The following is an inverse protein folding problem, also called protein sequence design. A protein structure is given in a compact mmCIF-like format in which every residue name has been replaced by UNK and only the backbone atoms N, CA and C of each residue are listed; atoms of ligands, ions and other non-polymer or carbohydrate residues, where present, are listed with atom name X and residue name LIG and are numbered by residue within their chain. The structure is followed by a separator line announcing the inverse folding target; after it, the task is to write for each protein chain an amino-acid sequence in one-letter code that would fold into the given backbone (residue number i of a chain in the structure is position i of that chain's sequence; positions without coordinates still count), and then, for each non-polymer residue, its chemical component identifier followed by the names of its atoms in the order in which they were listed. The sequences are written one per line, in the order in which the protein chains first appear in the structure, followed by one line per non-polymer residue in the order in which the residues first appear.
data_IF_893782117966
#
_entry.id   IF_893782117966
#
_cell.length_a   1.000
_cell.length_b   1.000
_cell.length_c   1.000
_cell.angle_alpha   90.00
_cell.angle_beta   90.00
_cell.angle_gamma   90.00
#
_symmetry.space_group_name_H-M   'P 1'
#
loop_
_entity.id
_entity.type
_entity.pdbx_description
1 polymer ?
#
# COMPACT_ATOMS: atom_id res chain seq x y z
N UNK A 1 24.84 42.43 6.39
CA UNK A 1 24.89 41.42 4.75
C UNK A 1 26.65 42.36 3.80
N UNK A 2 26.77 43.71 4.20
CA UNK A 2 27.48 43.99 3.37
C UNK A 2 29.02 43.44 3.57
N UNK A 3 29.51 42.69 4.50
CA UNK A 3 30.86 41.69 4.57
C UNK A 3 30.49 40.54 4.57
N UNK A 4 29.73 39.94 4.01
CA UNK A 4 29.17 38.48 3.30
C UNK A 4 29.58 38.71 1.84
N UNK A 5 30.02 37.11 1.70
CA UNK A 5 29.90 36.77 -0.07
C UNK A 5 28.42 36.79 -0.32
N UNK A 6 28.72 36.91 -2.03
CA UNK A 6 27.29 36.69 -2.73
C UNK A 6 26.45 35.99 -2.80
N UNK A 7 27.01 34.33 -2.15
CA UNK A 7 26.33 33.10 -2.18
C UNK A 7 25.90 32.95 -0.78
N UNK A 8 26.22 33.98 0.41
CA UNK A 8 24.96 34.07 1.56
C UNK A 8 23.85 34.91 1.48
N UNK A 9 23.84 35.66 0.60
CA UNK A 9 22.70 36.62 0.18
C UNK A 9 21.65 35.57 -0.17
N UNK A 10 22.04 34.53 -1.36
CA UNK A 10 20.86 33.85 -1.71
C UNK A 10 20.41 32.55 -0.58
N UNK A 11 21.53 32.33 0.85
CA UNK A 11 20.66 32.15 1.70
C UNK A 11 20.05 32.49 2.38
N UNK A 12 20.49 33.67 2.88
CA UNK A 12 19.45 34.40 3.72
C UNK A 12 18.46 34.66 2.99
N UNK A 13 17.93 34.93 1.53
CA UNK A 13 16.97 35.58 1.17
C UNK A 13 16.22 34.03 1.18
N UNK A 14 16.80 32.90 0.70
CA UNK A 14 15.90 31.79 0.74
C UNK A 14 15.50 30.80 2.24
N UNK A 15 16.33 30.69 3.19
CA UNK A 15 16.34 30.03 4.10
C UNK A 15 16.25 30.86 5.74
N UNK A 16 16.31 32.30 5.51
CA UNK A 16 16.84 33.02 6.77
C UNK A 16 15.20 34.23 6.72
N UNK A 17 15.47 35.45 6.14
CA UNK A 17 14.33 36.44 6.29
C UNK A 17 14.48 36.62 4.78
N UNK A 18 13.98 36.28 3.60
CA UNK A 18 13.13 36.84 2.56
C UNK A 18 11.95 36.71 2.28
N UNK A 19 11.26 37.19 1.86
CA UNK A 19 9.26 37.33 1.24
C UNK A 19 8.74 35.77 1.07
N UNK A 20 10.00 35.11 0.50
CA UNK A 20 9.75 33.62 0.49
C UNK A 20 10.04 33.08 1.13
N UNK A 21 10.99 33.42 2.01
CA UNK A 21 11.82 32.33 2.85
C UNK A 21 10.90 31.14 3.62
N UNK A 22 11.75 29.91 3.83
CA UNK A 22 11.31 28.74 4.04
C UNK A 22 10.41 28.77 5.24
N UNK A 23 11.68 29.27 6.58
CA UNK A 23 11.14 30.11 8.16
C UNK A 23 9.83 31.00 8.18
N UNK A 24 9.36 31.81 6.88
CA UNK A 24 8.32 32.39 6.69
C UNK A 24 7.20 31.70 6.54
N UNK A 25 7.71 30.27 5.43
CA UNK A 25 6.57 29.62 4.93
C UNK A 25 5.89 28.70 5.95
N UNK A 26 6.81 28.10 6.84
CA UNK A 26 6.84 27.55 7.98
C UNK A 26 6.17 27.80 8.92
N UNK A 27 6.16 28.92 9.61
CA UNK A 27 5.06 30.21 10.70
C UNK A 27 3.99 30.58 9.98
N UNK A 28 3.92 30.78 8.37
CA UNK A 28 2.46 30.64 7.96
C UNK A 28 1.65 29.17 7.73
N UNK A 29 2.49 28.04 7.96
CA UNK A 29 1.77 27.03 7.47
C UNK A 29 0.87 26.54 8.91
N UNK A 30 2.33 26.71 10.10
CA UNK A 30 1.64 26.38 11.41
C UNK A 30 1.59 27.20 12.22
N UNK A 31 0.04 27.70 12.62
CA UNK A 31 -0.14 28.43 13.33
C UNK A 31 0.70 28.51 14.78
N UNK A 32 0.87 27.51 15.32
CA UNK A 32 1.48 27.25 16.28
C UNK A 32 2.37 28.21 16.54
N UNK A 33 3.76 27.90 15.64
CA UNK A 33 4.95 28.88 15.34
C UNK A 33 5.16 30.25 15.19
N UNK A 34 3.97 30.74 13.78
CA UNK A 34 3.54 31.44 13.23
C UNK A 34 3.30 32.79 14.05
N UNK A 35 2.25 32.34 15.27
CA UNK A 35 1.62 33.07 16.11
C UNK A 35 3.02 34.38 17.04
N UNK A 36 4.11 33.74 17.02
CA UNK A 36 5.26 34.58 17.59
C UNK A 36 6.50 34.55 16.09
N UNK A 37 6.44 34.12 15.25
CA UNK A 37 7.59 34.22 14.71
C UNK A 37 8.36 32.67 14.47
N UNK A 38 8.30 32.19 15.63
CA UNK A 38 8.98 31.34 16.44
C UNK A 38 10.37 30.29 14.95
N UNK A 39 10.10 30.00 13.69
CA UNK A 39 10.56 29.45 13.11
C UNK A 39 11.83 30.46 12.52
N UNK A 40 11.28 31.57 11.82
CA UNK A 40 12.04 32.97 11.48
C UNK A 40 13.10 33.29 12.72
N UNK A 41 12.73 33.22 13.94
CA UNK A 41 13.88 33.88 15.29
C UNK A 41 14.75 32.86 15.19
N UNK A 42 14.25 31.05 15.12
CA UNK A 42 14.90 30.24 15.09
C UNK A 42 16.14 30.43 13.67
N UNK A 43 15.99 30.29 12.47
CA UNK A 43 16.54 30.42 11.56
C UNK A 43 16.97 31.73 11.68
N UNK A 44 16.90 33.02 12.13
CA UNK A 44 17.87 33.81 12.59
C UNK A 44 18.98 34.30 13.75
N UNK A 45 18.55 33.36 14.43
CA UNK A 45 19.86 33.09 15.77
C UNK A 45 20.64 31.78 15.23
N UNK A 46 20.25 31.21 13.98
CA UNK A 46 21.07 30.01 13.47
C UNK A 46 22.02 30.74 12.93
N UNK A 47 21.68 31.59 11.84
CA UNK A 47 22.68 32.36 11.07
C UNK A 47 23.39 32.88 11.21
N UNK A 48 23.23 33.89 12.72
CA UNK A 48 23.94 34.69 13.73
C UNK A 48 25.12 33.61 13.84
N UNK A 49 24.61 32.57 14.94
CA UNK A 49 25.71 31.46 15.37
C UNK A 49 26.64 30.80 14.35
N UNK A 50 26.05 30.21 13.32
CA UNK A 50 26.97 30.09 11.67
C UNK A 50 27.77 30.98 11.44
N UNK A 51 27.47 32.12 11.36
CA UNK A 51 28.32 33.03 10.92
C UNK A 51 29.67 33.14 11.65
N UNK A 52 29.21 33.10 12.98
CA UNK A 52 30.27 33.15 13.99
C UNK A 52 31.51 31.69 13.91
N UNK A 53 30.88 31.00 13.55
CA UNK A 53 31.60 29.38 13.46
C UNK A 53 32.00 29.34 12.09
N UNK A 54 32.21 29.87 11.07
CA UNK A 54 32.20 29.32 9.58
C UNK A 54 33.61 28.51 9.75
N UNK A 55 35.04 29.19 9.80
CA UNK A 55 35.82 28.58 10.54
C UNK A 55 36.95 27.86 11.52
N UNK A 56 35.47 27.48 12.25
CA UNK A 56 36.13 26.63 13.48
C UNK A 56 36.01 25.30 13.63
N UNK A 57 36.69 24.76 14.53
CA UNK A 57 36.81 23.24 14.18
C UNK A 57 35.16 22.78 14.55
N UNK A 58 34.36 23.23 15.14
CA UNK A 58 33.39 22.76 15.53
C UNK A 58 32.15 24.14 15.05
N UNK A 59 31.64 23.77 13.86
CA UNK A 59 30.75 24.78 13.08
C UNK A 59 29.32 24.40 14.17
N UNK A 60 28.78 25.50 14.24
CA UNK A 60 27.29 26.07 14.44
C UNK A 60 27.00 26.19 15.76
N UNK A 61 25.61 26.10 15.77
CA UNK A 61 24.98 26.22 17.35
C UNK A 61 24.20 25.24 17.63
N UNK A 62 25.02 24.95 19.80
CA UNK A 62 24.22 23.97 19.74
C UNK A 62 22.49 24.57 20.32
N UNK A 63 21.65 23.20 20.28
CA UNK A 63 20.39 23.56 20.26
C UNK A 63 20.03 24.03 21.45
N UNK A 64 20.20 23.55 22.66
CA UNK A 64 20.16 24.59 24.25
C UNK A 64 20.30 25.91 24.16
N UNK A 65 21.39 25.98 23.20
CA UNK A 65 22.07 27.98 23.29
C UNK A 65 21.04 28.42 22.29
N UNK A 66 20.42 27.60 21.34
CA UNK A 66 19.65 28.55 20.44
C UNK A 66 18.72 28.74 21.00
N UNK A 67 18.04 27.76 21.66
CA UNK A 67 16.43 28.05 21.97
C UNK A 67 16.32 28.74 23.33
N UNK A 68 17.81 28.81 23.94
CA UNK A 68 17.49 29.63 25.02
C UNK A 68 18.11 31.29 24.47
N UNK A 69 18.76 31.08 23.53
CA UNK A 69 18.84 32.59 22.80
C UNK A 69 17.63 33.01 21.88
N UNK A 70 16.56 32.27 21.90
CA UNK A 70 15.31 32.71 21.18
C UNK A 70 14.26 32.62 22.26
N UNK A 71 13.89 32.41 23.17
CA UNK A 71 12.76 31.81 23.98
C UNK A 71 12.71 33.61 25.09
N UNK A 72 11.23 33.77 24.69
CA UNK A 72 10.38 34.74 24.85
C UNK A 72 9.47 34.40 25.86
N UNK A 73 8.91 35.23 26.62
CA UNK A 73 8.21 35.12 27.42
C UNK A 73 6.70 34.78 26.64
N UNK A 74 6.25 33.59 27.47
CA UNK A 74 4.42 32.91 26.91
C UNK A 74 5.16 32.48 25.83
N UNK A 75 6.24 31.64 25.40
CA UNK A 75 6.58 30.42 24.35
C UNK A 75 6.24 29.34 25.18
N UNK A 76 5.77 28.18 23.86
CA UNK A 76 5.38 27.39 24.35
C UNK A 76 6.79 26.18 24.03
N UNK A 77 8.02 25.68 24.78
CA UNK A 77 9.34 25.29 24.96
C UNK A 77 9.03 23.99 24.12
N UNK A 78 8.06 22.70 23.73
CA UNK A 78 7.32 22.31 23.08
C UNK A 78 7.74 22.68 21.95
N UNK A 79 7.32 23.44 21.45
CA UNK A 79 7.18 23.66 19.96
C UNK A 79 9.28 23.72 18.83
N UNK A 80 9.50 24.52 20.27
CA UNK A 80 11.35 25.01 19.52
C UNK A 80 11.63 23.57 18.63
N UNK A 81 11.56 22.17 19.41
CA UNK A 81 12.20 20.98 18.53
C UNK A 81 11.87 21.00 17.40
N UNK A 82 9.78 20.96 17.15
CA UNK A 82 9.42 20.45 16.08
C UNK A 82 9.83 21.85 15.03
N UNK A 83 9.83 22.79 15.56
CA UNK A 83 9.91 23.96 14.05
C UNK A 83 11.34 24.16 13.86
N UNK A 84 12.63 23.83 14.54
CA UNK A 84 13.70 23.48 14.52
C UNK A 84 13.68 22.23 13.13
N UNK A 85 13.32 21.48 13.67
CA UNK A 85 13.35 19.88 13.25
C UNK A 85 12.10 20.60 11.73
N UNK A 86 11.67 20.80 11.55
CA UNK A 86 11.22 20.86 10.04
C UNK A 86 11.74 22.26 9.41
N UNK A 87 12.51 23.25 9.96
CA UNK A 87 13.10 23.97 8.88
C UNK A 87 14.81 23.18 8.55
N UNK A 88 14.74 22.68 9.39
CA UNK A 88 16.02 21.34 8.81
C UNK A 88 15.83 20.68 7.76
N UNK A 89 14.50 20.38 7.66
CA UNK A 89 13.88 19.47 6.44
C UNK A 89 13.57 19.90 5.32
N UNK A 90 13.19 21.75 5.65
CA UNK A 90 12.79 22.05 4.42
C UNK A 90 13.43 23.40 3.81
N UNK A 91 14.56 23.51 4.77
CA UNK A 91 15.37 24.30 4.09
C UNK A 91 16.92 23.85 3.47
N UNK A 92 17.17 25.13 2.82
CA UNK A 92 18.42 24.15 1.36
C UNK A 92 19.71 24.07 2.14
N UNK A 93 19.70 24.72 2.97
CA UNK A 93 21.29 25.36 3.68
C UNK A 93 21.19 24.88 5.04
N UNK A 94 20.89 24.65 5.87
CA UNK A 94 20.64 24.10 6.96
C UNK A 94 21.03 22.55 7.30
N UNK A 95 22.24 22.61 7.67
CA UNK A 95 23.16 21.50 8.17
C UNK A 95 22.43 21.53 9.60
N UNK A 96 22.57 20.28 10.13
CA UNK A 96 22.25 19.22 11.63
C UNK A 96 23.45 18.12 11.75
N UNK A 97 24.28 18.14 13.00
CA UNK A 97 24.94 16.84 13.23
C UNK A 97 24.99 16.99 14.64
N UNK A 98 24.59 15.51 15.06
CA UNK A 98 24.26 15.62 16.53
C UNK A 98 22.86 16.75 17.58
N UNK A 99 23.27 17.53 18.58
CA UNK A 99 22.94 18.51 18.94
C UNK A 99 23.25 20.15 18.06
N UNK A 100 23.95 20.03 17.20
CA UNK A 100 24.54 20.92 16.17
C UNK A 100 23.67 21.49 14.87
N UNK A 101 23.53 23.13 14.57
CA UNK A 101 22.82 23.09 13.54
C UNK A 101 23.25 24.51 12.83
N UNK A 102 23.92 24.77 11.68
CA UNK A 102 24.21 25.80 11.07
C UNK A 102 24.10 25.91 9.65
N UNK A 103 24.45 27.03 9.12
CA UNK A 103 24.27 27.08 7.70
C UNK A 103 25.39 26.78 7.10
N UNK A 104 25.25 26.43 5.68
CA UNK A 104 26.84 25.78 4.94
C UNK A 104 26.16 26.79 3.41
N UNK A 105 26.89 26.80 2.50
CA UNK A 105 26.76 27.43 1.29
C UNK A 105 26.25 27.06 0.36
N UNK A 106 26.71 24.70 0.90
CA UNK A 106 26.16 23.56 -0.40
C UNK A 106 24.89 23.21 0.72
N UNK A 107 23.95 22.93 -0.76
CA UNK A 107 22.91 22.44 -0.18
C UNK A 107 22.91 21.20 0.41
N UNK A 108 21.35 21.42 1.31
CA UNK A 108 21.93 20.02 2.46
C UNK A 108 21.46 18.66 1.84
N UNK A 109 21.74 17.44 2.39
CA UNK A 109 21.00 16.14 1.72
C UNK A 109 19.71 15.91 1.72
N UNK A 110 19.25 16.76 2.65
CA UNK A 110 17.70 16.26 2.59
C UNK A 110 17.31 17.24 1.04
N UNK A 111 17.24 18.56 0.85
CA UNK A 111 17.44 19.10 0.01
C UNK A 111 17.55 18.23 -1.31
N UNK A 112 18.69 17.83 -1.78
CA UNK A 112 19.34 16.74 -2.68
C UNK A 112 18.70 15.67 -3.03
N UNK A 113 17.76 15.42 -1.90
CA UNK A 113 17.00 14.03 -1.76
C UNK A 113 15.60 14.72 -2.29
N UNK A 114 15.28 15.65 -1.92
CA UNK A 114 13.50 16.29 -1.76
C UNK A 114 13.93 16.64 -3.75
N UNK A 115 14.80 17.07 -4.06
CA UNK A 115 15.02 17.10 -5.37
C UNK A 115 14.75 16.30 -6.19
N UNK A 116 15.78 15.05 -6.18
CA UNK A 116 16.11 13.78 -6.55
C UNK A 116 14.20 13.28 -6.39
N UNK A 117 13.70 13.18 -5.86
CA UNK A 117 12.53 12.33 -5.53
C UNK A 117 11.56 13.08 -6.14
N UNK A 118 11.24 14.27 -6.50
CA UNK A 118 10.46 14.75 -6.88
C UNK A 118 10.82 14.67 -8.84
N UNK A 119 12.40 14.76 -9.34
CA UNK A 119 12.53 14.04 -10.90
C UNK A 119 12.25 12.62 -10.97
N UNK A 120 11.77 12.01 -10.44
CA UNK A 120 11.66 10.22 -10.46
C UNK A 120 10.48 10.43 -11.75
N UNK A 121 11.19 9.81 -12.63
CA UNK A 121 9.80 9.58 -13.38
C UNK A 121 8.48 8.21 -12.73
N UNK A 122 7.08 7.95 -13.07
CA UNK A 122 6.21 7.77 -12.29
C UNK A 122 6.62 6.21 -12.82
N UNK A 123 6.86 6.14 -13.86
CA UNK A 123 6.89 4.62 -14.21
C UNK A 123 7.90 4.10 -13.36
N UNK A 124 9.16 4.82 -13.20
CA UNK A 124 9.78 3.76 -12.02
C UNK A 124 9.51 3.44 -10.47
N UNK A 125 8.71 4.70 -10.05
CA UNK A 125 7.92 4.71 -9.06
C UNK A 125 7.19 3.19 -8.87
N UNK A 126 6.50 3.17 -9.99
CA UNK A 126 5.21 2.76 -9.72
C UNK A 126 5.71 1.00 -9.76
N UNK A 127 7.11 0.93 -10.59
CA UNK A 127 7.84 -0.37 -10.62
C UNK A 127 8.34 -0.50 -9.34
N UNK A 128 9.11 -0.09 -8.44
CA UNK A 128 9.68 0.42 -6.95
C UNK A 128 8.15 -0.10 -6.11
N UNK A 129 7.24 0.43 -6.84
CA UNK A 129 6.20 -0.03 -5.85
C UNK A 129 5.54 -1.62 -6.14
N UNK A 130 5.59 -1.54 -7.56
CA UNK A 130 5.15 -3.57 -7.03
C UNK A 130 6.90 -4.12 -6.24
N UNK A 131 7.94 -3.58 -6.61
CA UNK A 131 8.73 -4.43 -5.42
C UNK A 131 8.91 -4.38 -4.24
N UNK A 132 7.96 -3.46 -3.54
CA UNK A 132 7.39 -3.11 -2.19
C UNK A 132 6.44 -3.70 -1.86
N UNK A 133 5.49 -3.65 -3.03
CA UNK A 133 4.28 -4.73 -2.93
C UNK A 133 4.33 -6.56 -2.60
N UNK A 134 5.24 -6.82 -3.44
CA UNK A 134 6.09 -8.33 -3.04
C UNK A 134 6.35 -8.72 -1.15
N UNK A 135 6.97 -7.31 -1.08
CA UNK A 135 7.49 -8.04 0.34
C UNK A 135 6.06 -7.54 1.48
N UNK A 136 5.30 -6.81 1.33
CA UNK A 136 4.04 -6.70 1.90
C UNK A 136 2.67 -7.92 1.82
N UNK A 137 3.14 -8.15 0.63
CA UNK A 137 1.64 -9.06 -0.04
C UNK A 137 1.49 -10.46 0.82
N UNK A 138 2.39 -11.30 1.01
CA UNK A 138 2.19 -12.39 2.28
C UNK A 138 1.06 -13.12 1.65
N UNK A 139 0.82 -14.10 2.41
CA UNK A 139 -0.17 -15.02 2.26
C UNK A 139 -1.04 -15.65 3.39
N UNK A 140 -1.79 -16.46 3.17
CA UNK A 140 -3.35 -16.18 3.86
C UNK A 140 -4.17 -17.80 3.28
N UNK A 141 -4.41 -18.24 4.35
CA UNK A 141 -5.05 -19.93 4.39
C UNK A 141 -6.18 -19.76 3.28
N UNK A 142 -6.89 -18.82 2.87
CA UNK A 142 -8.15 -18.78 2.51
C UNK A 142 -8.03 -18.62 1.00
N UNK A 143 -6.37 -18.28 0.64
CA UNK A 143 -6.06 -18.05 -0.72
C UNK A 143 -5.03 -19.81 -1.10
N UNK A 144 -4.70 -20.03 -2.38
CA UNK A 144 -4.27 -21.26 -2.94
C UNK A 144 -2.73 -20.74 -3.38
N UNK A 145 -3.18 -19.65 -3.71
CA UNK A 145 -2.15 -18.39 -4.26
C UNK A 145 -1.94 -17.24 -3.83
N UNK A 146 -1.15 -16.37 -4.26
CA UNK A 146 -1.25 -14.74 -4.19
C UNK A 146 -0.42 -14.46 -5.91
N UNK A 147 -1.22 -13.82 -6.74
CA UNK A 147 -0.34 -13.21 -8.32
C UNK A 147 -0.44 -11.73 -7.70
N UNK A 148 0.69 -11.23 -8.09
CA UNK A 148 1.51 -9.51 -7.74
C UNK A 148 1.60 -9.34 -9.32
N UNK A 149 0.72 -7.92 -9.49
CA UNK A 149 0.90 -7.19 -10.29
C UNK A 149 1.06 -8.03 -11.70
N UNK A 150 -0.09 -8.71 -12.19
CA UNK A 150 -0.23 -9.46 -13.56
C UNK A 150 -0.14 -7.78 -14.52
N UNK A 151 0.90 -8.24 -15.41
CA UNK A 151 1.33 -6.99 -16.65
C UNK A 151 -0.21 -7.37 -17.46
N UNK A 152 -1.02 -8.43 -17.70
CA UNK A 152 -2.43 -8.79 -18.76
C UNK A 152 -2.75 -9.98 -17.73
N UNK A 153 -4.20 -9.86 -18.43
CA UNK A 153 -5.01 -11.00 -18.02
C UNK A 153 -4.81 -12.28 -18.31
N UNK A 154 -3.63 -12.25 -19.73
CA UNK A 154 -3.03 -13.86 -19.48
C UNK A 154 -2.12 -14.50 -18.50
N UNK A 155 -1.56 -13.55 -17.51
CA UNK A 155 -0.22 -14.04 -16.74
C UNK A 155 -1.27 -14.21 -15.48
N UNK A 156 -2.48 -14.03 -15.05
CA UNK A 156 -3.15 -14.56 -14.26
C UNK A 156 -3.82 -16.05 -14.88
N UNK A 157 -3.20 -17.44 -14.06
CA UNK A 157 -3.79 -18.69 -14.05
C UNK A 157 -5.66 -19.04 -13.90
N UNK A 158 -6.29 -19.85 -14.93
CA UNK A 158 -7.57 -19.73 -15.24
C UNK A 158 -7.70 -21.40 -13.95
N UNK A 159 -7.56 -21.38 -12.55
CA UNK A 159 -7.42 -21.92 -11.85
C UNK A 159 -8.77 -22.64 -11.10
N UNK A 160 -8.81 -23.79 -10.85
CA UNK A 160 -10.43 -24.13 -9.98
C UNK A 160 -10.30 -23.54 -8.22
N UNK A 161 -8.93 -23.51 -8.01
CA UNK A 161 -8.78 -23.05 -6.42
C UNK A 161 -8.35 -21.43 -6.14
N UNK A 162 -9.03 -20.79 -5.43
CA UNK A 162 -9.34 -19.52 -5.32
C UNK A 162 -7.72 -18.99 -5.42
N UNK A 163 -7.32 -17.49 -5.85
CA UNK A 163 -6.44 -17.05 -6.26
C UNK A 163 -6.72 -16.00 -5.73
N UNK A 164 -5.42 -14.94 -4.91
CA UNK A 164 -5.97 -13.66 -4.49
C UNK A 164 -4.76 -13.43 -5.78
N UNK A 165 -5.57 -11.78 -6.36
CA UNK A 165 -4.76 -10.99 -7.35
C UNK A 165 -4.11 -9.35 -6.84
N UNK A 166 -3.26 -8.88 -6.69
CA UNK A 166 -2.82 -7.84 -6.30
C UNK A 166 -2.64 -7.18 -7.28
N UNK A 167 -3.44 -6.21 -7.71
CA UNK A 167 -3.75 -5.48 -8.66
C UNK A 167 -2.30 -4.20 -8.92
N UNK A 168 -1.46 -4.18 -10.23
CA UNK A 168 -0.54 -3.08 -10.41
C UNK A 168 -0.63 -1.93 -9.51
N UNK A 169 0.20 -0.94 -9.27
CA UNK A 169 -0.36 0.46 -8.76
C UNK A 169 -1.10 1.46 -10.08
N UNK A 170 -0.88 0.90 -11.26
CA UNK A 170 -1.64 2.07 -12.61
C UNK A 170 -3.37 1.70 -12.05
N UNK A 171 -3.60 0.54 -11.85
CA UNK A 171 -4.79 -0.19 -11.95
C UNK A 171 -5.70 0.40 -9.97
N UNK A 172 -5.80 1.98 -10.33
CA UNK A 172 -6.44 2.44 -8.62
C UNK A 172 -7.56 2.13 -9.24
N UNK A 173 -8.32 2.27 -8.46
CA UNK A 173 -9.81 2.25 -7.80
C UNK A 173 -10.30 3.76 -6.79
N UNK A 174 -10.93 4.42 -7.95
CA UNK A 174 -11.48 5.70 -6.77
C UNK A 174 -12.89 5.64 -6.89
N UNK A 175 -13.24 7.04 -5.78
CA UNK A 175 -15.09 6.75 -5.84
C UNK A 175 -15.37 6.80 -4.37
N UNK A 176 -16.63 6.57 -4.66
CA UNK A 176 -17.33 6.18 -2.81
C UNK A 176 -17.44 4.61 -3.09
N UNK A 177 -17.78 4.12 -2.34
CA UNK A 177 -18.24 2.63 -2.00
C UNK A 177 -19.42 2.10 -2.70
N UNK A 178 -20.27 3.22 -3.32
CA UNK A 178 -21.51 3.24 -4.00
C UNK A 178 -21.38 2.91 -5.99
N UNK A 179 -20.40 3.92 -5.77
CA UNK A 179 -20.14 4.34 -7.14
C UNK A 179 -18.39 4.28 -7.67
N UNK A 180 -18.12 2.92 -7.46
CA UNK A 180 -16.44 2.93 -7.53
C UNK A 180 -16.09 3.47 -9.45
N UNK A 181 -15.11 3.44 -9.55
CA UNK A 181 -14.53 3.68 -11.01
C UNK A 181 -13.57 3.63 -11.38
N UNK A 182 -12.55 3.57 -12.26
CA UNK A 182 -11.31 3.69 -12.67
C UNK A 182 -10.71 2.79 -13.09
N UNK A 183 -9.24 2.50 -13.44
CA UNK A 183 -8.51 1.28 -14.14
C UNK A 183 -8.94 0.39 -13.54
N UNK A 184 -8.53 0.20 -11.82
CA UNK A 184 -8.51 -0.86 -11.42
C UNK A 184 -9.87 -1.83 -11.06
N UNK A 185 -10.81 -1.08 -11.71
CA UNK A 185 -12.11 -1.69 -12.09
C UNK A 185 -12.61 -2.44 -13.34
N UNK A 186 -12.18 -1.58 -14.10
CA UNK A 186 -12.05 -1.98 -15.52
C UNK A 186 -11.27 -3.30 -15.74
N UNK A 187 -9.96 -3.03 -15.10
CA UNK A 187 -9.04 -4.48 -15.19
C UNK A 187 -9.52 -5.32 -14.72
N UNK A 188 -10.19 -5.18 -13.70
CA UNK A 188 -10.92 -6.03 -12.77
C UNK A 188 -11.98 -6.92 -13.44
N UNK A 189 -13.03 -6.26 -13.95
CA UNK A 189 -13.91 -6.67 -15.14
C UNK A 189 -13.27 -7.22 -16.21
N UNK A 190 -12.44 -6.79 -16.75
CA UNK A 190 -11.83 -7.89 -18.21
C UNK A 190 -11.49 -9.24 -17.62
N UNK A 191 -10.46 -9.14 -16.68
CA UNK A 191 -9.72 -10.16 -15.93
C UNK A 191 -10.97 -10.63 -15.31
N UNK A 192 -11.71 -10.98 -14.99
CA UNK A 192 -12.57 -12.32 -14.45
C UNK A 192 -13.27 -12.38 -16.03
N UNK A 193 -13.77 -11.95 -16.44
CA UNK A 193 -13.75 -12.70 -17.83
C UNK A 193 -13.55 -13.33 -18.63
N UNK A 194 -11.80 -12.80 -18.77
CA UNK A 194 -11.21 -13.22 -20.61
C UNK A 194 -9.63 -13.39 -19.31
N UNK A 195 -9.08 -14.44 -20.43
CA UNK A 195 -7.54 -15.08 -19.78
C UNK A 195 -7.06 -14.48 -21.59
N UNK A 196 -5.88 -13.70 -21.47
CA UNK A 196 -5.55 -12.93 -22.74
C UNK A 196 -6.66 -13.04 -23.76
N UNK A 197 -6.78 -13.69 -24.98
CA UNK A 197 -8.03 -13.73 -25.89
C UNK A 197 -9.44 -14.63 -25.92
N UNK A 198 -9.08 -15.49 -24.69
CA UNK A 198 -10.03 -16.75 -24.26
C UNK A 198 -10.61 -16.51 -22.87
N UNK A 199 -12.25 -16.69 -22.95
CA UNK A 199 -12.95 -16.68 -22.05
C UNK A 199 -12.17 -16.92 -20.84
N UNK A 200 -13.10 -16.88 -19.79
CA UNK A 200 -12.38 -17.33 -18.49
C UNK A 200 -13.14 -18.15 -18.09
N UNK A 201 -12.87 -19.33 -17.72
CA UNK A 201 -13.86 -20.59 -17.25
C UNK A 201 -14.46 -20.10 -15.69
N UNK A 202 -13.10 -20.44 -14.86
CA UNK A 202 -13.69 -20.39 -13.50
C UNK A 202 -13.20 -18.74 -12.84
N UNK A 203 -14.20 -17.95 -13.18
CA UNK A 203 -14.20 -16.66 -12.54
C UNK A 203 -14.44 -16.33 -11.03
N UNK A 204 -15.13 -18.03 -10.68
CA UNK A 204 -15.63 -17.73 -9.05
C UNK A 204 -14.45 -17.95 -8.28
N UNK A 205 -13.59 -18.68 -8.97
CA UNK A 205 -12.19 -18.97 -8.28
C UNK A 205 -10.95 -17.19 -8.29
N UNK A 206 -11.53 -16.58 -8.64
CA UNK A 206 -10.45 -15.34 -8.70
C UNK A 206 -11.19 -14.10 -7.79
N UNK A 207 -10.24 -13.36 -6.31
CA UNK A 207 -10.30 -12.30 -6.14
C UNK A 207 -9.24 -11.19 -6.15
N UNK A 208 -10.01 -10.14 -6.15
CA UNK A 208 -8.67 -9.13 -6.84
C UNK A 208 -8.27 -7.69 -5.45
N UNK A 209 -7.40 -7.56 -5.32
CA UNK A 209 -7.23 -6.36 -4.45
C UNK A 209 -6.72 -5.43 -5.12
N UNK A 210 -7.21 -3.82 -5.28
CA UNK A 210 -6.77 -3.05 -5.49
C UNK A 210 -6.16 -1.91 -4.61
N UNK A 211 -5.57 -1.08 -5.40
CA UNK A 211 -5.16 0.11 -4.60
C UNK A 211 -6.26 1.35 -4.58
N UNK A 212 -6.20 2.37 -3.79
CA UNK A 212 -7.34 3.39 -3.33
C UNK A 212 -6.63 4.39 -4.08
N UNK A 213 -7.20 4.82 -5.24
CA UNK A 213 -6.48 6.16 -6.07
C UNK A 213 -6.22 7.28 -5.08
N UNK A 214 -6.29 7.92 -3.86
CA UNK A 214 -6.09 8.84 -2.71
C UNK A 214 -5.17 7.63 -2.47
N UNK A 215 -4.92 6.85 -1.50
CA UNK A 215 -3.61 6.20 -0.83
C UNK A 215 -2.49 6.07 -1.58
N UNK A 216 -3.06 5.99 -3.01
CA UNK A 216 -1.43 5.78 -3.79
C UNK A 216 -1.36 7.07 -4.05
N UNK A 217 -1.44 7.95 -3.72
CA UNK A 217 -0.80 9.89 -3.88
C UNK A 217 0.55 9.59 -3.00
N UNK A 218 0.02 9.49 -1.52
CA UNK A 218 0.47 9.21 -0.05
C UNK A 218 1.67 7.88 -0.43
N UNK A 219 1.54 6.85 -1.08
CA UNK A 219 2.43 5.53 -1.58
C UNK A 219 3.38 6.51 -2.30
N UNK A 220 2.67 6.48 -3.42
CA UNK A 220 3.91 7.30 -4.75
C UNK A 220 4.58 8.35 -4.14
N UNK A 221 4.45 9.49 -2.74
CA UNK A 221 5.24 10.03 -2.41
C UNK A 221 6.43 9.43 -1.37
N UNK A 222 5.94 8.21 -0.55
CA UNK A 222 6.75 7.58 0.06
C UNK A 222 8.02 7.08 -0.77
N UNK A 223 7.64 6.30 -2.05
CA UNK A 223 8.33 5.36 -2.78
C UNK A 223 9.29 6.39 -3.27
N UNK A 224 9.01 7.49 -4.02
CA UNK A 224 9.44 8.61 -4.17
C UNK A 224 10.66 8.90 -3.12
N UNK A 225 10.63 9.23 -2.04
CA UNK A 225 11.41 9.37 -0.78
C UNK A 225 12.39 8.30 -0.89
N UNK A 226 11.77 7.13 -0.36
CA UNK A 226 12.51 5.75 -0.59
C UNK A 226 13.63 5.68 -1.24
N UNK A 227 13.28 5.64 -2.56
CA UNK A 227 14.11 5.71 -4.05
C UNK A 227 14.87 6.66 -3.93
N UNK A 228 15.23 8.36 -3.60
CA UNK A 228 15.90 8.80 -3.05
C UNK A 228 16.79 9.25 -2.28
N UNK A 229 16.65 8.33 -1.05
CA UNK A 229 17.25 8.05 0.18
C UNK A 229 18.14 7.13 -0.07
N UNK A 230 17.78 5.71 -0.77
CA UNK A 230 18.31 4.63 -1.32
C UNK A 230 19.61 4.94 -1.99
N UNK A 231 19.51 5.49 -3.01
CA UNK A 231 20.25 6.47 -3.93
C UNK A 231 21.29 7.16 -3.19
N UNK A 232 20.86 8.05 -2.59
CA UNK A 232 22.02 8.86 -1.83
C UNK A 232 22.77 7.98 -0.44
N UNK A 233 22.29 7.20 -0.39
CA UNK A 233 22.66 6.42 0.62
C UNK A 233 23.77 4.86 0.13
N UNK A 234 23.69 5.50 -1.50
CA UNK A 234 25.07 4.36 -1.87
C UNK A 234 26.48 4.85 -2.28
N UNK A 235 27.41 4.27 -1.92
CA UNK A 235 29.00 4.58 -1.46
C UNK A 235 29.49 5.59 -2.69
N UNK A 236 28.82 5.50 -3.80
CA UNK A 236 29.70 6.15 -5.38
C UNK A 236 28.57 7.55 -4.81
N UNK A 237 27.44 7.74 -4.35
CA UNK A 237 26.37 9.16 -4.07
C UNK A 237 27.09 9.69 -2.78
N UNK A 238 27.69 9.08 -1.82
CA UNK A 238 27.99 9.41 -0.74
C UNK A 238 29.98 10.25 -1.26
N UNK A 239 30.47 9.45 -2.60
CA UNK A 239 31.80 10.31 -3.13
C UNK A 239 31.26 11.22 -3.58
N UNK A 240 30.37 11.10 -4.56
CA UNK A 240 29.99 12.16 -5.60
C UNK A 240 29.69 13.64 -5.05
N UNK A 241 28.74 13.62 -3.92
CA UNK A 241 28.19 14.55 -2.82
C UNK A 241 29.42 15.00 -1.63
N UNK A 242 30.47 14.30 -1.52
CA UNK A 242 31.73 14.51 -0.74
C UNK A 242 31.20 14.42 0.93
N UNK A 243 29.76 13.63 0.80
CA UNK A 243 29.55 13.61 2.06
C UNK A 243 30.87 13.16 3.07
N UNK A 244 30.09 13.67 4.69
CA UNK A 244 30.69 13.10 6.04
C UNK A 244 30.87 12.01 6.40
N UNK A 245 31.52 11.41 7.20
CA UNK A 245 30.68 9.71 7.54
C UNK A 245 29.66 10.02 8.28
N UNK A 246 29.58 11.20 8.83
CA UNK A 246 28.06 11.29 9.79
C UNK A 246 26.82 11.62 8.85
N UNK A 247 27.38 12.43 8.14
CA UNK A 247 26.54 12.23 6.64
C UNK A 247 25.66 11.05 6.18
N UNK A 248 27.30 10.83 5.38
CA UNK A 248 26.61 9.43 5.35
C UNK A 248 26.04 7.67 6.08
N UNK A 249 26.27 7.94 7.45
CA UNK A 249 25.24 7.05 8.56
C UNK A 249 23.73 7.88 8.64
N UNK A 250 23.90 9.14 8.64
CA UNK A 250 22.16 9.74 8.60
C UNK A 250 21.61 9.66 7.19
N UNK A 251 22.06 9.43 6.09
CA UNK A 251 21.54 9.14 5.09
C UNK A 251 21.24 7.63 5.15
N UNK A 252 22.13 6.74 5.41
CA UNK A 252 21.54 5.07 5.62
C UNK A 252 20.51 5.22 6.38
N UNK A 253 20.52 5.95 7.84
CA UNK A 253 19.13 5.69 8.72
C UNK A 253 17.71 6.37 7.70
N UNK A 254 18.46 7.48 7.17
CA UNK A 254 16.77 7.64 6.67
C UNK A 254 15.94 7.21 5.45
N UNK A 255 17.07 6.26 4.61
CA UNK A 255 17.03 5.21 3.93
C UNK A 255 16.30 4.19 4.21
N UNK A 256 16.63 3.77 5.82
CA UNK A 256 15.94 2.88 6.00
C UNK A 256 13.90 2.68 6.57
N UNK A 257 14.66 4.53 7.25
CA UNK A 257 13.15 4.92 7.56
C UNK A 257 11.82 5.20 6.59
N UNK A 258 13.02 5.48 5.46
CA UNK A 258 12.14 5.71 3.72
C UNK A 258 11.64 4.77 3.50
N UNK A 259 12.44 3.47 4.16
CA UNK A 259 11.84 1.99 3.43
C UNK A 259 10.55 1.41 3.87
N UNK A 260 11.05 1.79 5.73
CA UNK A 260 9.75 1.57 6.19
C UNK A 260 8.40 2.61 5.95
N UNK A 261 9.02 3.38 5.79
CA UNK A 261 7.67 4.44 5.13
C UNK A 261 6.64 4.03 4.60
N UNK A 262 7.71 3.57 3.25
CA UNK A 262 7.01 2.92 1.70
C UNK A 262 6.32 1.89 1.87
N UNK A 263 6.52 0.65 2.48
CA UNK A 263 5.94 -0.14 3.14
C UNK A 263 4.58 -0.21 4.00
N UNK A 264 4.67 0.07 4.50
CA UNK A 264 3.30 0.78 5.32
C UNK A 264 2.22 1.61 4.09
N UNK A 265 2.93 2.84 3.44
CA UNK A 265 2.43 3.08 2.19
C UNK A 265 1.33 2.64 1.18
N UNK A 266 2.62 1.67 0.94
CA UNK A 266 1.76 0.86 -0.26
C UNK A 266 1.32 -0.45 0.51
N UNK A 267 1.68 -0.82 1.54
CA UNK A 267 0.36 -1.65 2.13
C UNK A 267 -1.51 -1.08 2.82
N UNK A 268 -0.65 0.24 3.45
CA UNK A 268 -2.25 0.98 3.21
C UNK A 268 -3.12 1.44 2.19
N UNK A 269 -2.46 1.41 0.98
CA UNK A 269 -3.07 1.59 0.00
C UNK A 269 -3.87 0.79 -0.94
N UNK A 270 -3.66 -0.47 -0.82
CA UNK A 270 -4.51 -1.78 -1.35
C UNK A 270 -5.44 -2.16 -0.62
N UNK A 271 -6.72 -1.55 -0.56
CA UNK A 271 -7.68 -1.60 0.30
C UNK A 271 -9.02 -2.28 -0.68
N UNK A 272 -9.34 -1.87 -1.56
CA UNK A 272 -10.45 -2.56 -2.48
C UNK A 272 -10.77 -4.37 -2.84
N UNK A 273 -10.84 -5.24 -1.85
CA UNK A 273 -11.59 -6.43 -2.67
C UNK A 273 -12.36 -6.37 -3.58
N UNK A 274 -11.71 -6.83 -4.91
CA UNK A 274 -13.09 -6.93 -5.96
C UNK A 274 -13.53 -8.24 -6.47
N UNK A 275 -14.28 -8.91 -6.61
CA UNK A 275 -14.91 -10.29 -7.31
C UNK A 275 -15.87 -9.98 -7.42
N UNK A 276 -16.47 -10.94 -8.26
CA UNK A 276 -17.72 -11.51 -9.14
C UNK A 276 -18.75 -12.09 -7.74
N UNK A 277 -19.70 -11.22 -8.06
CA UNK A 277 -20.91 -11.61 -7.59
C UNK A 277 -21.90 -11.86 -8.93
N UNK A 278 -23.35 -12.63 -8.46
CA UNK A 278 -24.50 -13.07 -9.26
C UNK A 278 -25.25 -13.70 -8.42
N UNK A 279 -26.32 -12.04 -8.28
CA UNK A 279 -27.49 -12.83 -7.48
C UNK A 279 -28.13 -13.71 -7.76
N UNK A 280 -28.36 -13.37 -9.28
CA UNK A 280 -29.47 -14.82 -9.73
C UNK A 280 -28.74 -15.33 -11.33
N UNK A 281 -28.94 -16.82 -11.37
CA UNK A 281 -27.91 -17.73 -12.48
C UNK A 281 -28.74 -16.98 -13.70
N UNK A 282 -29.92 -16.33 -13.62
CA UNK A 282 -29.81 -15.76 -15.41
C UNK A 282 -30.02 -14.25 -15.56
N UNK A 283 -28.48 -13.72 -14.97
CA UNK A 283 -28.06 -12.25 -15.24
C UNK A 283 -26.64 -12.77 -15.55
N UNK A 284 -25.55 -11.57 -16.04
CA UNK A 284 -24.44 -11.37 -15.75
C UNK A 284 -23.73 -11.41 -14.71
N UNK A 285 -22.83 -11.82 -13.97
CA UNK A 285 -22.32 -11.10 -12.98
C UNK A 285 -21.99 -10.25 -13.19
N UNK A 286 -21.76 -9.36 -12.30
CA UNK A 286 -21.37 -7.84 -11.88
C UNK A 286 -19.96 -7.68 -10.91
N UNK A 287 -18.84 -7.13 -10.78
CA UNK A 287 -17.67 -6.86 -10.21
C UNK A 287 -18.17 -6.22 -8.94
N UNK A 288 -18.41 -6.97 -7.49
CA UNK A 288 -18.33 -6.37 -6.51
C UNK A 288 -17.41 -6.13 -5.58
N UNK A 289 -17.40 -4.82 -4.93
CA UNK A 289 -16.38 -4.17 -4.17
C UNK A 289 -16.49 -4.37 -2.40
N UNK A 290 -15.81 -4.54 -1.80
CA UNK A 290 -15.55 -4.43 -0.27
C UNK A 290 -14.21 -3.74 -0.01
N UNK A 291 -14.49 -2.85 0.91
CA UNK A 291 -13.17 -2.57 1.93
C UNK A 291 -12.11 -3.51 2.92
N UNK A 292 -11.18 -3.79 2.47
CA UNK A 292 -10.19 -4.49 3.29
C UNK A 292 -9.17 -3.88 4.09
N UNK A 293 -9.39 -2.92 4.64
CA UNK A 293 -8.58 -1.93 5.77
C UNK A 293 -8.84 -2.96 6.95
N UNK A 294 -7.39 -2.14 7.58
CA UNK A 294 -6.76 -2.57 9.15
C UNK A 294 -5.94 -2.71 9.61
N UNK A 295 -5.13 -2.91 10.46
CA UNK A 295 -3.71 -2.99 10.93
C UNK A 295 -2.95 -3.90 10.73
N UNK A 296 -3.25 -4.88 10.08
CA UNK A 296 -2.40 -6.15 9.58
C UNK A 296 -1.82 -5.48 8.46
N UNK A 297 -0.54 -5.55 7.76
CA UNK A 297 0.20 -5.13 7.38
C UNK A 297 0.48 -6.16 6.16
N UNK A 298 0.65 -7.84 5.93
CA UNK A 298 0.58 -8.28 5.25
C UNK A 298 -1.15 -8.36 4.23
N UNK A 299 -0.80 -7.44 2.95
CA UNK A 299 -2.04 -7.42 2.14
C UNK A 299 -3.45 -8.90 2.32
N UNK A 300 -2.36 -10.09 1.90
CA UNK A 300 -3.30 -11.31 1.41
C UNK A 300 -3.70 -11.86 2.76
N UNK A 301 -3.10 -11.85 4.31
CA UNK A 301 -3.92 -12.28 5.12
C UNK A 301 -4.79 -11.23 5.72
N UNK A 302 -5.08 -9.91 5.54
CA UNK A 302 -5.92 -8.81 6.09
C UNK A 302 -7.13 -9.07 5.14
N UNK A 303 -7.19 -9.22 3.59
CA UNK A 303 -7.83 -9.73 2.67
C UNK A 303 -8.48 -10.72 2.98
N UNK A 304 -8.34 -11.97 3.47
CA UNK A 304 -8.10 -13.44 3.54
C UNK A 304 -9.19 -13.18 4.97
N UNK A 305 -8.56 -12.88 6.39
CA UNK A 305 -9.41 -12.59 7.13
C UNK A 305 -10.87 -11.87 7.35
N UNK A 306 -10.71 -10.82 6.68
CA UNK A 306 -12.56 -10.08 6.41
C UNK A 306 -13.13 -11.02 5.17
N UNK A 307 -12.60 -11.59 4.34
CA UNK A 307 -13.60 -12.33 3.21
C UNK A 307 -14.02 -13.37 3.81
N UNK A 308 -13.16 -13.73 5.09
CA UNK A 308 -13.64 -15.18 5.20
C UNK A 308 -14.53 -14.86 6.42
N UNK A 309 -14.36 -13.81 7.15
CA UNK A 309 -15.40 -13.10 7.84
C UNK A 309 -17.12 -12.93 7.58
N UNK A 310 -16.70 -12.60 6.30
CA UNK A 310 -17.97 -11.79 5.51
C UNK A 310 -18.57 -12.97 4.57
N UNK A 311 -18.21 -14.19 4.77
CA UNK A 311 -18.47 -15.50 3.84
C UNK A 311 -18.41 -15.55 2.42
N UNK A 312 -17.36 -14.63 2.26
CA UNK A 312 -16.86 -14.68 0.42
C UNK A 312 -16.09 -15.33 0.16
N UNK A 313 -15.21 -16.40 1.16
CA UNK A 313 -13.93 -17.52 0.65
C UNK A 313 -14.40 -18.27 2.01
N UNK A 314 -14.71 -19.63 1.51
CA UNK A 314 -14.78 -20.36 2.94
C UNK A 314 -13.57 -21.72 2.38
N UNK A 315 -12.85 -21.64 3.98
CA UNK A 315 -11.68 -22.85 4.02
C UNK A 315 -11.85 -24.24 4.61
N UNK A 316 -13.09 -23.86 4.85
CA UNK A 316 -14.62 -25.19 5.20
C UNK A 316 -15.68 -25.19 5.07
N UNK A 317 -16.53 -26.22 4.27
CA UNK A 317 -17.99 -26.12 4.18
C UNK A 317 -18.45 -27.85 4.80
N UNK A 318 -19.64 -27.31 5.21
CA UNK A 318 -20.37 -28.39 5.69
C UNK A 318 -21.32 -29.05 4.60
N UNK A 319 -21.14 -30.77 4.60
CA UNK A 319 -22.74 -31.12 3.64
C UNK A 319 -23.71 -30.52 3.44
N UNK A 320 -24.14 -29.96 4.14
CA UNK A 320 -25.75 -29.15 4.06
C UNK A 320 -25.19 -27.88 3.35
N UNK A 321 -24.35 -27.09 2.92
CA UNK A 321 -23.96 -26.74 2.43
C UNK A 321 -24.28 -26.55 0.44
N UNK A 322 -23.39 -27.59 0.74
CA UNK A 322 -23.73 -28.66 -0.62
C UNK A 322 -24.94 -28.93 -1.42
N UNK A 323 -25.73 -29.64 -0.05
CA UNK A 323 -26.92 -29.86 -0.46
C UNK A 323 -27.93 -29.09 -0.79
N UNK A 324 -28.07 -27.62 -0.02
CA UNK A 324 -28.68 -26.14 -0.08
C UNK A 324 -28.42 -25.85 -1.62
N UNK A 325 -27.00 -25.98 -1.86
CA UNK A 325 -27.09 -25.63 -4.08
C UNK A 325 -27.66 -26.61 -4.35
N UNK A 326 -27.50 -28.01 -4.20
CA UNK A 326 -28.20 -28.50 -5.29
C UNK A 326 -29.88 -28.84 -5.60
N UNK A 327 -30.06 -28.61 -4.36
CA UNK A 327 -32.13 -28.00 -4.34
C UNK A 327 -31.95 -26.89 -4.37
N UNK A 328 -30.81 -25.78 -4.65
CA UNK A 328 -31.33 -24.38 -5.21
C UNK A 328 -32.08 -24.52 -6.46
N UNK A 329 -32.36 -23.43 -6.55
CA UNK A 329 -33.28 -23.04 -8.29
C UNK A 329 -32.38 -23.04 -9.50
N UNK A 330 -30.88 -22.78 -9.18
CA UNK A 330 -30.12 -22.52 -10.49
C UNK A 330 -29.29 -23.76 -10.54
N UNK A 331 -29.17 -24.81 -9.72
CA UNK A 331 -28.94 -26.47 -9.91
C UNK A 331 -29.66 -27.39 -10.03
N UNK A 332 -30.95 -26.80 -9.75
CA UNK A 332 -31.61 -28.40 -9.82
C UNK A 332 -32.52 -28.83 -10.92
N UNK A 333 -32.12 -27.62 -12.31
CA UNK A 333 -32.21 -27.72 -13.36
C UNK A 333 -30.80 -28.63 -14.28
N UNK A 334 -29.75 -28.76 -13.72
CA UNK A 334 -28.99 -28.95 -14.12
C UNK A 334 -28.43 -30.86 -13.70
N UNK A 335 -29.07 -31.34 -12.87
CA UNK A 335 -29.13 -33.03 -12.35
C UNK A 335 -30.48 -32.91 -12.16
N UNK A 336 -31.50 -32.57 -13.42
CA UNK A 336 -32.72 -33.20 -13.72
C UNK A 336 -32.71 -34.77 -13.59
N UNK A 337 -31.95 -35.61 -13.50
CA UNK A 337 -31.73 -37.51 -13.36
C UNK A 337 -31.85 -37.96 -12.63
N UNK A 338 -30.89 -36.69 -11.79
CA UNK A 338 -31.34 -36.89 -9.96
C UNK A 338 -29.49 -37.30 -9.47
N UNK A 339 -28.73 -37.26 -10.34
CA UNK A 339 -27.30 -37.40 -10.50
C UNK A 339 -26.36 -36.39 -10.85
N UNK A 340 -25.39 -36.15 -10.68
CA UNK A 340 -24.32 -35.28 -10.95
C UNK A 340 -22.63 -35.84 -10.71
N UNK A 341 -21.68 -35.84 -11.38
CA UNK A 341 -20.55 -35.96 -11.57
C UNK A 341 -19.80 -34.82 -10.23
N UNK A 342 -19.02 -35.59 -9.63
CA UNK A 342 -18.38 -34.19 -8.38
C UNK A 342 -17.69 -34.21 -9.17
N UNK A 343 -16.54 -34.19 -10.11
CA UNK A 343 -16.10 -32.92 -11.19
C UNK A 343 -16.86 -32.15 -12.08
N UNK A 344 -18.19 -32.61 -12.37
CA UNK A 344 -18.95 -31.58 -13.46
C UNK A 344 -19.42 -30.39 -11.74
N UNK A 345 -19.95 -31.15 -11.03
CA UNK A 345 -20.49 -30.15 -9.53
C UNK A 345 -19.10 -29.00 -9.16
N UNK A 346 -17.65 -29.47 -8.84
CA UNK A 346 -17.03 -28.77 -8.27
C UNK A 346 -16.28 -27.76 -9.72
N UNK A 347 -17.06 -27.97 -11.01
CA UNK A 347 -16.43 -27.27 -12.01
C UNK A 347 -17.88 -25.99 -11.72
N UNK A 348 -18.75 -26.06 -11.45
CA UNK A 348 -20.01 -25.59 -11.60
C UNK A 348 -19.67 -24.59 -9.86
N UNK A 349 -19.17 -24.86 -8.87
CA UNK A 349 -18.57 -23.95 -7.42
C UNK A 349 -17.74 -22.71 -8.49
N UNK A 350 -16.86 -23.47 -8.80
CA UNK A 350 -15.37 -22.32 -9.81
C UNK A 350 -16.00 -21.72 -10.85
N UNK A 351 -16.45 -22.19 -11.62
CA UNK A 351 -17.13 -21.13 -12.78
C UNK A 351 -18.37 -19.91 -12.45
N UNK A 352 -19.19 -20.26 -11.60
CA UNK A 352 -20.74 -19.64 -11.43
C UNK A 352 -20.48 -18.45 -10.13
N UNK A 353 -20.38 -17.15 -9.82
CA UNK A 353 -20.51 -16.43 -9.06
C UNK A 353 -21.28 -16.28 -8.02
N UNK A 354 -22.83 -16.98 -8.47
CA UNK A 354 -24.24 -17.69 -7.46
C UNK A 354 -23.23 -18.80 -6.50
N UNK A 355 -22.38 -19.31 -6.58
CA UNK A 355 -21.97 -20.67 -5.79
C UNK A 355 -21.22 -20.40 -4.71
N UNK A 356 -20.96 -20.78 -3.63
CA UNK A 356 -20.26 -20.73 -2.56
C UNK A 356 -18.87 -20.82 -2.58
N UNK A 357 -17.81 -19.78 -2.77
CA UNK A 357 -16.23 -19.84 -3.10
C UNK A 357 -15.96 -20.44 -2.06
N UNK A 358 -15.61 -21.70 -2.78
CA UNK A 358 -14.87 -22.99 -1.69
C UNK A 358 -12.84 -22.47 -2.60
N UNK A 359 -12.20 -22.57 -1.55
CA UNK A 359 -10.74 -22.48 -1.18
C UNK A 359 -10.17 -23.45 -2.86
N UNK A 360 -10.54 -24.95 -2.24
CA UNK A 360 -9.97 -25.85 -3.33
C UNK A 360 -10.86 -26.60 -3.52
N UNK A 361 -10.50 -27.56 -3.97
CA UNK A 361 -11.14 -29.08 -4.06
C UNK A 361 -11.31 -29.97 -2.95
N UNK A 362 -9.90 -29.59 -2.50
CA UNK A 362 -9.81 -30.76 -0.96
C UNK A 362 -11.39 -29.88 -0.12
N UNK A 363 -11.51 -28.70 -0.14
CA UNK A 363 -12.84 -28.07 0.56
C UNK A 363 -14.19 -28.72 -0.05
N UNK A 364 -13.93 -28.87 -1.08
CA UNK A 364 -15.19 -28.88 -1.45
C UNK A 364 -15.41 -30.79 -0.76
N UNK A 365 -14.04 -31.57 -1.48
CA UNK A 365 -14.28 -33.06 -1.15
C UNK A 365 -14.69 -33.43 0.47
N UNK A 366 -13.85 -33.08 1.03
CA UNK A 366 -14.20 -32.81 2.50
C UNK A 366 -15.68 -32.50 3.14
N UNK A 367 -16.37 -31.38 2.23
CA UNK A 367 -17.79 -31.24 2.59
C UNK A 367 -18.83 -32.10 1.88
N UNK A 368 -18.32 -33.06 0.87
CA UNK A 368 -19.01 -34.24 0.53
C UNK A 368 -19.33 -35.38 1.44
N UNK A 369 -17.61 -35.69 1.81
CA UNK A 369 -17.07 -36.77 2.76
C UNK A 369 -17.91 -36.75 4.12
N UNK A 370 -18.73 -35.68 4.31
CA UNK A 370 -18.43 -35.22 5.70
C UNK A 370 -20.52 -35.42 5.52
N UNK A 371 -21.01 -35.91 4.51
CA UNK A 371 -22.49 -36.17 3.75
C UNK A 371 -22.56 -37.81 4.24
N UNK A 372 -21.23 -38.45 4.29
CA UNK A 372 -21.64 -40.00 4.97
C UNK A 372 -21.38 -40.31 6.36
N UNK A 373 -20.55 -38.94 6.75
CA UNK A 373 -20.25 -39.58 8.36
C UNK A 373 -21.60 -38.95 9.37
N UNK A 374 -22.15 -37.65 8.93
CA UNK A 374 -23.65 -37.72 9.43
C UNK A 374 -24.40 -38.34 8.82
N UNK A 375 -25.21 -39.20 9.55
CA UNK A 375 -26.51 -39.95 9.60
C UNK A 375 -27.72 -39.09 9.20
N UNK A 376 -27.18 -38.16 8.58
CA UNK A 376 -28.10 -37.12 7.67
C UNK A 376 -28.44 -37.08 6.61
N UNK A 377 -27.67 -38.50 6.03
CA UNK A 377 -27.78 -38.00 4.27
C UNK A 377 -29.21 -38.43 3.78
N UNK A 378 -30.13 -39.23 4.81
CA UNK A 378 -31.29 -39.47 4.95
C UNK A 378 -31.85 -37.83 4.66
N UNK A 379 -31.58 -37.33 5.24
CA UNK A 379 -32.17 -35.66 5.80
C UNK A 379 -31.46 -34.32 4.63
N UNK A 380 -30.09 -34.61 4.18
CA UNK A 380 -29.28 -33.56 3.79
C UNK A 380 -29.80 -33.79 2.35
N UNK A 381 -30.60 -35.09 1.34
CA UNK A 381 -31.01 -34.55 0.09
C UNK A 381 -29.67 -35.14 -1.24
N UNK A 382 -28.69 -35.86 0.09
CA UNK A 382 -27.94 -36.41 -1.49
C UNK A 382 -27.00 -37.67 -1.03
N UNK A 383 -26.65 -38.60 -2.10
CA UNK A 383 -25.66 -39.42 -1.15
C UNK A 383 -24.48 -39.26 -2.19
N UNK A 384 -23.41 -39.99 -1.85
CA UNK A 384 -22.20 -40.03 -2.88
C UNK A 384 -21.85 -41.35 -3.60
N UNK A 385 -21.75 -41.88 -4.32
CA UNK A 385 -21.39 -42.75 -4.51
C UNK A 385 -19.97 -43.00 -5.70
N UNK A 386 -19.37 -44.51 -5.58
CA UNK A 386 -18.25 -44.21 -6.52
C UNK A 386 -18.54 -44.94 -7.70
N UNK A 387 -19.31 -45.28 -8.47
CA UNK A 387 -20.49 -45.64 -9.39
C UNK A 387 -21.69 -45.76 -9.37
N UNK A 388 -22.44 -46.04 -10.03
CA UNK A 388 -24.11 -45.95 -10.82
C UNK A 388 -24.32 -47.27 -11.33
N UNK A 389 -24.91 -47.89 -10.65
CA UNK A 389 -25.19 -48.81 -11.82
C UNK A 389 -27.12 -48.59 -12.25
N UNK A 390 -27.01 -48.30 -13.57
CA UNK A 390 -28.70 -48.05 -13.94
C UNK A 390 -29.68 -48.78 -13.97
N UNK A 391 -29.30 -50.32 -13.69
CA UNK A 391 -30.28 -51.18 -13.42
C UNK A 391 -30.35 -51.71 -12.31
N UNK A 392 -29.68 -51.84 -11.07
CA UNK A 392 -30.20 -51.49 -9.79
C UNK A 392 -30.52 -50.21 -8.81
N UNK A 393 -30.54 -49.56 -9.67
CA UNK A 393 -31.52 -47.68 -9.12
C UNK A 393 -30.73 -47.28 -8.16
#
# INVERSE_FOLDING_TARGET
AAYLDDAWRTIIEKDVDGERATPLQIDRDRPLFGRRALTRRIARALFLGSAATIDAAHRGIERERLFLGVAMPGDTLGNFGSSLQLLSDRATYVYTEGTRSWYDRQPSINRIVVDRAAALDAADVAEAGVEVLRAVAGTSPEFSAVDIAPASTGDVADSRSVRLVLLHPRHTVGGRAASLSGPGMEFADELLRRRASAARVNANALILVAPDAARWEDADHALRLHLAWSEMARPDSIRAHDLTQSQAAQARTKADEARAAAERAVSAAWIWALHPDQPDGGRPFVVEAMRVDGSEPRIAVRAGRKLGKEDIVFTSAASATIALQLNGPNLRARWNEGRITAGELWGIFTRYPYMPRLRDERVFRAALASAMDDMGWESGGFALASGYDAERG
#
